data_IF_235699862586
#
_entry.id   IF_235699862586
#
_cell.length_a   1.000
_cell.length_b   1.000
_cell.length_c   1.000
_cell.angle_alpha   90.00
_cell.angle_beta   90.00
_cell.angle_gamma   90.00
#
_symmetry.space_group_name_H-M   'P 1'
#
loop_
_entity.id
_entity.type
_entity.pdbx_description
1 polymer ?
#
# COMPACT_ATOMS: atom_id res chain seq x y z
N UNK A 1 -1.19 -44.88 -50.00
CA UNK A 1 -0.41 -43.79 -49.00
C UNK A 1 -0.53 -43.98 -48.20
N UNK A 2 0.30 -44.13 -46.86
CA UNK A 2 0.05 -44.65 -45.54
C UNK A 2 -0.76 -43.79 -44.31
N UNK A 3 -1.66 -43.95 -44.05
CA UNK A 3 -2.56 -43.36 -43.21
C UNK A 3 -2.47 -43.55 -41.88
N UNK A 4 -1.29 -42.76 -41.34
CA UNK A 4 -0.78 -42.45 -40.27
C UNK A 4 -0.97 -41.59 -39.20
N UNK A 5 -1.79 -40.84 -38.71
CA UNK A 5 -2.12 -39.86 -37.92
C UNK A 5 -1.16 -39.27 -37.06
N UNK A 6 -1.23 -38.09 -36.52
CA UNK A 6 0.05 -37.90 -35.67
C UNK A 6 -1.09 -37.48 -34.41
N UNK A 7 -0.21 -38.15 -33.27
CA UNK A 7 -1.13 -37.77 -32.11
C UNK A 7 -0.80 -36.65 -31.64
N UNK A 8 -0.07 -35.40 -32.43
CA UNK A 8 0.36 -34.56 -31.77
C UNK A 8 -1.18 -33.01 -32.48
N UNK A 9 -1.26 -33.54 -33.18
CA UNK A 9 -2.23 -33.34 -34.00
C UNK A 9 -3.76 -32.99 -33.60
N UNK A 10 -4.14 -33.96 -32.71
CA UNK A 10 -5.21 -34.43 -32.34
C UNK A 10 -5.39 -33.26 -31.14
N UNK A 11 -4.55 -33.02 -30.09
CA UNK A 11 -4.37 -32.36 -29.57
C UNK A 11 -4.34 -30.50 -29.83
N UNK A 12 -3.39 -30.22 -30.82
CA UNK A 12 -3.62 -28.76 -31.37
C UNK A 12 -4.87 -28.07 -30.96
N UNK A 13 -5.92 -28.66 -31.18
CA UNK A 13 -7.46 -27.67 -31.45
C UNK A 13 -7.73 -27.79 -30.19
N UNK A 14 -7.60 -28.33 -29.25
CA UNK A 14 -8.11 -28.62 -27.81
C UNK A 14 -7.10 -27.31 -27.64
N UNK A 15 -6.06 -27.11 -27.40
CA UNK A 15 -4.71 -26.29 -26.75
C UNK A 15 -5.23 -25.24 -27.73
N UNK A 16 -5.74 -24.59 -29.02
CA UNK A 16 -5.90 -23.73 -29.40
C UNK A 16 -7.15 -23.28 -28.43
N UNK A 17 -7.95 -23.88 -28.21
CA UNK A 17 -9.52 -23.34 -27.89
C UNK A 17 -9.44 -23.20 -26.38
N UNK A 18 -8.40 -23.77 -25.48
CA UNK A 18 -7.69 -23.38 -23.88
C UNK A 18 -7.03 -22.26 -23.85
N UNK A 19 -6.72 -22.20 -25.13
CA UNK A 19 -5.51 -20.48 -25.51
C UNK A 19 -6.86 -19.53 -25.56
N UNK A 20 -7.78 -19.06 -26.31
CA UNK A 20 -8.62 -18.48 -26.42
C UNK A 20 -9.50 -18.53 -25.26
N UNK A 21 -9.57 -19.39 -24.39
CA UNK A 21 -10.39 -18.84 -23.30
C UNK A 21 -10.06 -18.40 -22.23
N UNK A 22 -8.43 -19.08 -22.19
CA UNK A 22 -7.66 -17.93 -21.33
C UNK A 22 -7.55 -16.38 -21.89
N UNK A 23 -7.50 -15.87 -23.01
CA UNK A 23 -7.42 -14.75 -23.75
C UNK A 23 -8.38 -13.88 -23.11
N UNK A 24 -9.98 -14.96 -22.88
CA UNK A 24 -11.49 -14.31 -22.85
C UNK A 24 -11.18 -13.70 -21.60
N UNK A 25 -10.82 -14.59 -20.45
CA UNK A 25 -10.32 -14.79 -18.98
C UNK A 25 -9.51 -13.35 -18.51
N UNK A 26 -8.47 -13.29 -19.55
CA UNK A 26 -7.72 -12.27 -18.95
C UNK A 26 -8.75 -10.94 -19.52
N UNK A 27 -9.49 -10.75 -20.75
CA UNK A 27 -10.19 -9.65 -21.10
C UNK A 27 -11.09 -9.23 -20.08
N UNK A 28 -11.42 -10.29 -19.86
CA UNK A 28 -12.25 -9.37 -18.02
C UNK A 28 -11.67 -9.02 -17.31
N UNK A 29 -10.66 -9.73 -16.92
CA UNK A 29 -9.60 -9.00 -16.19
C UNK A 29 -9.01 -8.05 -16.24
N UNK A 30 -8.69 -7.87 -17.49
CA UNK A 30 -8.05 -6.15 -17.65
C UNK A 30 -9.25 -5.50 -17.49
N UNK A 31 -10.58 -5.82 -17.54
CA UNK A 31 -11.86 -4.53 -17.31
C UNK A 31 -11.83 -4.14 -15.76
N UNK A 32 -11.62 -5.53 -14.73
CA UNK A 32 -11.47 -5.50 -13.51
C UNK A 32 -10.66 -4.11 -13.30
N UNK A 33 -9.45 -4.65 -13.50
CA UNK A 33 -7.89 -3.81 -13.28
C UNK A 33 -8.06 -1.90 -13.85
N UNK A 34 -8.79 -2.33 -14.88
CA UNK A 34 -9.64 -1.02 -15.53
C UNK A 34 -10.56 -0.03 -14.46
N UNK A 35 -11.54 -0.85 -14.10
CA UNK A 35 -12.07 -0.15 -12.79
C UNK A 35 -11.62 0.24 -11.76
N UNK A 36 -11.02 -0.92 -11.33
CA UNK A 36 -9.82 -0.91 -9.72
C UNK A 36 -9.13 0.40 -9.65
N UNK A 37 -8.18 0.92 -11.00
CA UNK A 37 -7.46 2.21 -11.54
C UNK A 37 -8.52 3.14 -11.09
N UNK A 38 -10.15 3.48 -11.87
CA UNK A 38 -10.62 4.21 -12.30
C UNK A 38 -11.32 4.78 -10.57
N UNK A 39 -11.57 3.57 -9.76
CA UNK A 39 -12.30 3.78 -8.80
C UNK A 39 -10.88 4.51 -7.32
N UNK A 40 -9.92 4.02 -7.57
CA UNK A 40 -8.16 4.54 -6.50
C UNK A 40 -8.39 6.08 -6.95
N UNK A 41 -8.82 6.43 -8.68
CA UNK A 41 -8.45 7.57 -8.70
C UNK A 41 -9.49 8.89 -7.84
N UNK A 42 -10.57 8.29 -7.60
CA UNK A 42 -12.01 8.84 -6.99
C UNK A 42 -11.63 8.84 -5.31
N UNK A 43 -10.20 8.11 -5.20
CA UNK A 43 -10.22 7.70 -3.79
C UNK A 43 -11.45 6.66 -2.67
N UNK A 44 -11.87 5.83 -4.01
CA UNK A 44 -12.46 4.62 -3.36
C UNK A 44 -11.28 3.85 -3.16
N UNK A 45 -11.92 3.05 -1.92
CA UNK A 45 -10.57 1.93 -1.57
C UNK A 45 -11.65 0.12 -1.81
N UNK A 46 -13.20 0.71 -2.10
CA UNK A 46 -13.70 -0.26 -2.17
C UNK A 46 -14.21 -0.15 -4.22
N UNK A 47 -14.45 -1.31 -4.37
CA UNK A 47 -14.82 -1.57 -6.10
C UNK A 47 -15.87 -2.75 -5.95
N UNK A 48 -16.52 -2.15 -6.80
CA UNK A 48 -18.06 -3.22 -7.49
C UNK A 48 -18.02 -3.45 -8.55
N UNK A 49 -17.69 -5.09 -8.64
CA UNK A 49 -17.44 -5.65 -10.29
C UNK A 49 -18.39 -6.89 -10.31
N UNK A 50 -19.02 -6.00 -11.69
CA UNK A 50 -20.38 -7.56 -11.97
C UNK A 50 -19.36 -8.48 -12.95
N UNK A 51 -19.46 -9.60 -12.83
CA UNK A 51 -19.04 -10.78 -13.52
C UNK A 51 -20.12 -10.69 -14.94
N UNK A 52 -19.34 -10.64 -16.03
CA UNK A 52 -20.71 -10.67 -17.07
C UNK A 52 -20.59 -12.26 -17.54
N UNK A 53 -22.31 -12.59 -17.40
CA UNK A 53 -22.67 -13.72 -17.94
C UNK A 53 -22.35 -14.17 -19.07
N UNK A 54 -22.24 -13.45 -20.08
CA UNK A 54 -21.85 -13.67 -21.40
C UNK A 54 -21.20 -12.47 -21.91
N UNK A 55 -20.80 -12.61 -23.23
CA UNK A 55 -20.16 -11.22 -24.02
C UNK A 55 -20.68 -11.77 -25.43
N UNK A 56 -21.02 -10.70 -25.72
CA UNK A 56 -21.06 -10.53 -27.81
C UNK A 56 -20.43 -10.98 -28.91
N UNK A 57 -20.17 -11.73 -29.59
CA UNK A 57 -18.78 -11.95 -30.21
C UNK A 57 -17.94 -13.22 -29.26
N UNK A 58 -17.96 -13.45 -28.38
CA UNK A 58 -17.26 -14.48 -28.01
C UNK A 58 -18.36 -16.01 -27.22
N UNK A 59 -17.38 -16.57 -28.00
CA UNK A 59 -18.09 -18.48 -27.49
C UNK A 59 -18.65 -18.65 -26.09
N UNK A 60 -19.90 -19.48 -25.83
CA UNK A 60 -19.80 -19.88 -24.43
C UNK A 60 -18.99 -20.49 -23.61
N UNK A 61 -19.21 -19.73 -22.57
CA UNK A 61 -17.60 -20.15 -21.65
C UNK A 61 -18.14 -20.21 -19.88
N UNK A 62 -17.49 -21.22 -19.08
CA UNK A 62 -17.83 -21.39 -17.71
C UNK A 62 -18.02 -19.96 -16.79
N UNK A 63 -19.21 -19.39 -16.37
CA UNK A 63 -18.91 -18.34 -15.23
C UNK A 63 -18.11 -18.50 -13.90
N UNK A 64 -18.00 -20.08 -13.40
CA UNK A 64 -18.08 -20.51 -12.36
C UNK A 64 -16.14 -20.85 -12.61
N UNK A 65 -16.06 -21.34 -13.65
CA UNK A 65 -14.84 -21.38 -13.94
C UNK A 65 -14.06 -19.65 -14.22
N UNK A 66 -14.50 -18.45 -14.92
CA UNK A 66 -14.10 -17.50 -15.25
C UNK A 66 -14.47 -17.19 -13.63
N UNK A 67 -14.97 -16.91 -12.55
CA UNK A 67 -15.27 -16.56 -11.28
C UNK A 67 -14.09 -16.85 -10.56
N UNK A 68 -13.35 -18.19 -10.74
CA UNK A 68 -12.05 -18.95 -9.77
C UNK A 68 -10.80 -18.06 -10.56
N UNK A 69 -11.16 -18.28 -11.46
CA UNK A 69 -9.95 -17.49 -12.37
C UNK A 69 -9.67 -15.85 -11.90
N UNK A 70 -10.79 -15.04 -11.83
CA UNK A 70 -10.91 -13.44 -11.16
C UNK A 70 -10.30 -13.87 -9.76
N UNK A 71 -11.54 -14.61 -8.95
CA UNK A 71 -10.66 -14.59 -7.36
C UNK A 71 -9.24 -14.99 -7.43
N UNK A 72 -8.80 -16.15 -7.71
CA UNK A 72 -7.36 -16.53 -7.57
C UNK A 72 -6.24 -15.98 -8.16
N UNK A 73 -6.42 -14.76 -9.52
CA UNK A 73 -5.66 -13.42 -9.89
C UNK A 73 -6.16 -12.65 -9.03
N UNK A 74 -7.08 -11.97 -8.96
CA UNK A 74 -7.25 -10.96 -7.70
C UNK A 74 -6.29 -11.26 -6.51
N UNK A 75 -7.03 -12.45 -5.78
CA UNK A 75 -6.02 -12.77 -4.37
C UNK A 75 -4.24 -12.85 -4.74
N UNK A 76 -3.81 -13.55 -5.72
CA UNK A 76 -2.29 -13.47 -5.88
C UNK A 76 -1.68 -12.16 -6.07
N UNK A 77 -2.82 -11.14 -6.25
CA UNK A 77 -2.47 -9.21 -6.27
C UNK A 77 -2.60 -9.11 -5.05
N UNK A 78 -2.83 -10.17 -3.43
CA UNK A 78 -3.02 -9.20 -2.45
C UNK A 78 -4.41 -8.35 -2.25
N UNK A 79 -5.20 -8.53 -2.80
CA UNK A 79 -6.63 -7.81 -2.88
C UNK A 79 -7.70 -8.59 -1.79
N UNK A 80 -8.43 -8.15 -1.25
CA UNK A 80 -9.51 -8.77 -0.21
C UNK A 80 -10.47 -8.76 -0.89
N UNK A 81 -11.19 -10.11 -1.14
CA UNK A 81 -12.62 -10.67 -2.32
C UNK A 81 -13.48 -11.01 -1.53
N UNK A 82 -14.85 -10.34 -1.61
CA UNK A 82 -15.76 -11.13 -1.43
C UNK A 82 -17.17 -11.62 -1.85
N UNK A 83 -17.77 -12.22 -2.55
CA UNK A 83 -18.21 -12.94 -3.49
C UNK A 83 -19.70 -12.54 -3.06
N UNK A 84 -20.52 -11.61 -3.63
CA UNK A 84 -22.28 -11.93 -3.52
C UNK A 84 -22.87 -12.43 -4.58
N UNK A 85 -24.30 -12.85 -4.42
CA UNK A 85 -24.37 -13.74 -5.50
C UNK A 85 -25.65 -12.98 -6.38
N UNK A 86 -26.00 -12.62 -7.29
CA UNK A 86 -25.57 -13.75 -8.48
C UNK A 86 -24.38 -13.74 -9.10
N UNK A 87 -24.14 -12.42 -9.31
CA UNK A 87 -22.70 -11.99 -10.60
C UNK A 87 -21.89 -11.30 -9.62
N UNK A 88 -22.01 -10.55 -7.93
CA UNK A 88 -20.89 -8.82 -7.84
C UNK A 88 -19.45 -9.86 -6.92
N UNK A 89 -18.39 -9.43 -7.34
CA UNK A 89 -17.65 -9.11 -6.38
C UNK A 89 -17.30 -8.24 -6.19
N UNK A 90 -16.87 -7.86 -5.01
CA UNK A 90 -16.65 -6.62 -4.00
C UNK A 90 -15.11 -7.30 -4.07
N UNK A 91 -14.21 -6.10 -3.97
CA UNK A 91 -12.79 -6.09 -4.22
C UNK A 91 -12.38 -4.60 -3.34
N UNK A 92 -11.72 -5.20 -2.37
CA UNK A 92 -10.92 -4.30 -1.19
C UNK A 92 -9.42 -3.97 -0.99
N UNK A 93 -8.84 -3.39 -1.27
CA UNK A 93 -7.72 -2.67 -0.78
C UNK A 93 -7.52 -1.81 0.23
N UNK A 94 -8.41 -1.84 1.25
CA UNK A 94 -7.92 -0.58 2.30
C UNK A 94 -6.94 -0.91 3.04
N UNK A 95 -6.45 -2.14 3.47
CA UNK A 95 -5.35 -2.71 4.34
C UNK A 95 -4.09 -1.64 3.80
N UNK A 96 -4.04 -1.79 2.23
CA UNK A 96 -2.92 -1.47 1.38
C UNK A 96 -2.97 0.13 1.85
N UNK A 97 -3.95 0.87 1.79
CA UNK A 97 -3.81 2.63 1.99
C UNK A 97 -3.55 2.72 3.23
N UNK A 98 -4.22 2.13 4.34
CA UNK A 98 -3.93 2.52 5.82
C UNK A 98 -2.34 2.41 6.00
N UNK A 99 -1.52 1.61 5.55
CA UNK A 99 -0.12 0.62 5.55
C UNK A 99 1.21 2.01 5.02
N UNK A 100 0.16 2.57 3.80
CA UNK A 100 1.32 3.47 3.55
C UNK A 100 1.30 4.96 4.02
N UNK A 101 -0.45 5.28 4.92
CA UNK A 101 -0.57 6.41 5.61
C UNK A 101 0.27 6.38 6.97
N UNK A 102 0.42 5.24 7.31
CA UNK A 102 1.31 5.15 8.84
C UNK A 102 2.71 5.24 8.30
N UNK A 103 3.20 4.91 7.26
CA UNK A 103 4.69 5.18 6.51
C UNK A 103 5.15 5.98 6.37
N UNK A 104 3.71 6.54 6.09
CA UNK A 104 3.77 8.84 5.58
C UNK A 104 4.07 9.25 7.41
N UNK A 105 2.97 9.03 8.03
CA UNK A 105 2.99 9.85 9.33
C UNK A 105 3.78 9.52 10.08
N UNK A 106 4.61 8.49 9.81
CA UNK A 106 6.26 8.40 10.27
C UNK A 106 7.50 9.41 10.13
N UNK A 107 7.66 9.48 8.06
CA UNK A 107 8.36 9.81 7.56
C UNK A 107 8.07 11.15 7.70
N UNK A 108 6.93 12.19 7.66
CA UNK A 108 6.70 12.99 8.43
C UNK A 108 6.91 13.95 9.61
N UNK A 109 7.46 12.93 10.61
CA UNK A 109 8.25 13.54 11.78
C UNK A 109 9.42 13.92 11.67
N UNK A 110 10.39 13.17 10.83
CA UNK A 110 11.86 12.99 10.48
C UNK A 110 12.16 13.84 8.79
N UNK A 111 12.08 15.38 9.31
CA UNK A 111 13.14 16.19 9.03
C UNK A 111 14.01 16.46 9.86
N UNK A 112 14.40 15.70 10.40
CA UNK A 112 15.48 15.53 11.77
C UNK A 112 16.93 15.04 11.40
N UNK A 113 18.14 15.37 10.74
CA UNK A 113 19.49 14.56 10.56
C UNK A 113 19.59 13.93 11.60
N UNK A 114 19.82 12.85 11.29
CA UNK A 114 20.17 12.02 12.26
C UNK A 114 21.76 12.38 12.59
N UNK A 115 21.88 13.03 13.63
CA UNK A 115 23.58 13.31 14.63
C UNK A 115 23.81 12.60 15.73
N UNK A 116 24.90 12.02 15.87
CA UNK A 116 25.33 11.29 16.55
C UNK A 116 24.90 11.99 18.04
N UNK A 117 25.34 11.73 19.06
CA UNK A 117 24.71 12.45 20.07
C UNK A 117 25.42 13.70 20.54
N UNK A 118 25.48 15.02 20.15
CA UNK A 118 25.89 16.13 20.26
C UNK A 118 26.58 16.16 21.30
N UNK A 119 28.02 16.31 20.95
CA UNK A 119 29.37 17.05 21.66
C UNK A 119 28.91 17.83 21.95
N UNK A 120 28.87 18.12 23.67
CA UNK A 120 28.39 18.98 24.20
C UNK A 120 28.84 20.31 24.51
N UNK A 121 29.63 20.86 23.05
CA UNK A 121 30.35 22.63 22.86
C UNK A 121 30.19 22.66 21.54
N UNK A 122 30.10 23.46 21.41
CA UNK A 122 29.82 24.25 19.77
C UNK A 122 30.62 25.45 19.91
N UNK A 123 31.77 25.43 19.00
CA UNK A 123 33.26 26.29 18.61
C UNK A 123 32.68 27.62 18.88
N UNK A 124 33.09 28.55 19.27
CA UNK A 124 32.88 29.85 19.45
C UNK A 124 32.70 30.56 18.32
N UNK A 125 33.20 30.24 17.48
CA UNK A 125 32.92 30.84 15.74
C UNK A 125 32.11 30.48 15.44
N UNK A 126 31.19 30.13 15.90
CA UNK A 126 29.97 29.24 14.73
C UNK A 126 28.96 29.94 15.41
N UNK A 127 28.87 30.83 16.76
CA UNK A 127 27.56 31.15 18.02
C UNK A 127 26.84 32.71 16.30
N UNK A 128 26.40 32.58 15.81
CA UNK A 128 25.33 33.76 15.38
C UNK A 128 24.03 33.87 16.10
N UNK A 129 24.12 35.28 17.24
CA UNK A 129 22.48 35.30 17.69
C UNK A 129 21.37 35.71 17.14
N UNK A 130 20.61 34.60 16.37
CA UNK A 130 19.70 35.01 16.03
C UNK A 130 18.04 35.64 16.47
N UNK A 131 18.49 35.94 17.39
CA UNK A 131 17.29 36.74 18.69
C UNK A 131 16.26 35.44 19.12
N UNK A 132 16.16 34.47 18.67
CA UNK A 132 15.00 33.45 19.24
C UNK A 132 15.54 32.94 20.40
N UNK A 133 15.23 32.76 21.65
CA UNK A 133 15.81 32.54 22.59
C UNK A 133 15.67 30.52 22.33
N UNK A 134 17.11 30.30 22.66
CA UNK A 134 17.66 28.62 22.63
C UNK A 134 17.18 27.78 23.56
N UNK A 135 16.95 28.56 25.03
CA UNK A 135 16.17 27.61 26.04
C UNK A 135 14.99 27.48 26.04
N UNK A 136 15.07 25.25 25.96
CA UNK A 136 13.45 25.16 25.98
C UNK A 136 12.98 25.23 27.22
N UNK A 137 11.64 25.08 27.80
CA UNK A 137 10.89 25.14 29.02
C UNK A 137 11.87 24.64 30.27
N UNK A 138 12.20 23.10 29.65
CA UNK A 138 12.64 22.30 30.45
C UNK A 138 14.15 22.66 31.17
N UNK A 139 15.08 23.33 30.42
CA UNK A 139 16.07 23.90 30.24
C UNK A 139 16.22 25.08 31.59
N UNK A 140 15.03 25.98 31.37
CA UNK A 140 14.54 27.21 32.59
C UNK A 140 13.98 26.28 33.73
N UNK A 141 13.59 25.36 33.69
CA UNK A 141 13.04 24.81 34.76
C UNK A 141 14.17 24.26 35.93
N UNK A 142 15.00 23.88 34.90
CA UNK A 142 16.42 23.18 35.81
C UNK A 142 17.39 24.46 35.91
N UNK A 143 17.31 25.52 35.12
CA UNK A 143 17.81 26.66 35.50
C UNK A 143 17.38 27.51 36.89
N UNK A 144 15.97 27.41 36.90
CA UNK A 144 15.16 27.79 38.28
C UNK A 144 15.66 26.73 38.87
N UNK A 145 15.95 25.92 39.62
CA UNK A 145 15.99 24.70 40.53
C UNK A 145 17.79 24.44 40.81
N UNK A 146 18.11 25.08 39.80
CA UNK A 146 19.60 25.11 40.30
C UNK A 146 20.01 26.33 40.76
N UNK A 147 18.98 27.48 40.53
CA UNK A 147 19.29 28.71 41.21
C UNK A 147 18.77 29.10 42.52
N UNK A 148 17.68 28.38 43.31
CA UNK A 148 17.27 27.65 44.30
C UNK A 148 18.40 27.05 45.02
N UNK A 149 18.90 25.92 44.74
CA UNK A 149 20.22 25.41 45.62
C UNK A 149 20.87 26.29 45.85
N UNK A 150 21.88 27.21 44.86
CA UNK A 150 23.01 28.16 45.18
C UNK A 150 22.07 29.04 46.19
N UNK A 151 21.06 29.31 46.11
CA UNK A 151 20.32 30.57 47.39
C UNK A 151 20.12 29.65 48.25
N UNK A 152 19.98 28.61 48.49
CA UNK A 152 19.25 27.96 49.59
C UNK A 152 20.76 27.44 50.66
N UNK A 153 21.76 27.26 49.79
CA UNK A 153 23.05 27.41 50.33
C UNK A 153 24.20 28.47 51.05
N UNK A 154 23.03 29.78 50.88
CA UNK A 154 23.38 30.78 51.58
C UNK A 154 22.88 31.25 53.18
N UNK A 155 21.91 30.24 53.61
CA UNK A 155 21.34 30.23 54.76
C UNK A 155 22.55 29.34 55.79
N UNK A 156 23.17 28.59 55.64
CA UNK A 156 23.92 27.45 56.68
C UNK A 156 25.53 27.62 56.94
N UNK A 157 25.32 28.97 57.76
CA UNK A 157 26.27 29.29 58.63
C UNK A 157 26.41 30.75 59.11
N UNK A 158 26.05 31.30 60.01
CA UNK A 158 26.58 32.11 61.63
C UNK A 158 26.36 30.80 62.42
#
# INVERSE_FOLDING_TARGET
MSSQLDINSLFETTQTKQARRIEIYDKVLRQCHTRIKQYSKQELTVCFFAIPEFIIGVPLYDINELRTYLITSLEKNGFKIMYLHPNWLVIDWTEKKKSLEQVKASKTVQSKPQTKPPSTYKSVNDYKPTGSFVYDQSSLNSLEEKTKQIFQVKTLNL
#
